data_IF_831269782662
#
_entry.id   IF_831269782662
#
_cell.length_a   1.000
_cell.length_b   1.000
_cell.length_c   1.000
_cell.angle_alpha   90.00
_cell.angle_beta   90.00
_cell.angle_gamma   90.00
#
_symmetry.space_group_name_H-M   'P 1'
#
loop_
_entity.id
_entity.type
_entity.pdbx_description
1 polymer ?
#
# COMPACT_ATOMS: atom_id res chain seq x y z
N UNK A 1 -13.46 6.66 6.70
CA UNK A 1 -11.50 5.95 6.85
C UNK A 1 -11.88 5.11 5.21
N UNK A 2 -11.18 5.22 4.70
CA UNK A 2 -11.40 3.82 3.50
C UNK A 2 -9.95 3.50 3.53
N UNK A 3 -9.65 1.89 3.42
CA UNK A 3 -8.35 1.12 3.53
C UNK A 3 -7.25 1.74 2.64
N UNK A 4 -7.57 2.79 1.39
CA UNK A 4 -6.61 3.73 0.92
C UNK A 4 -6.06 4.28 1.80
N UNK A 5 -7.38 5.60 2.84
CA UNK A 5 -6.58 6.14 3.37
C UNK A 5 -5.65 5.91 4.61
N UNK A 6 -6.03 4.68 5.30
CA UNK A 6 -5.75 4.16 6.02
C UNK A 6 -4.14 3.52 6.00
N UNK A 7 -3.99 3.02 4.29
CA UNK A 7 -2.49 2.93 4.10
C UNK A 7 -1.64 3.94 3.94
N UNK A 8 -2.38 5.24 3.20
CA UNK A 8 -1.92 6.06 3.20
C UNK A 8 -0.95 7.00 4.18
N UNK A 9 -1.74 6.88 6.09
CA UNK A 9 -1.03 7.39 6.89
C UNK A 9 -0.30 6.44 7.13
N UNK A 10 -0.42 5.78 6.97
CA UNK A 10 1.33 4.28 7.84
C UNK A 10 2.00 4.08 6.89
N UNK A 11 2.15 4.71 5.89
CA UNK A 11 3.24 4.75 4.88
C UNK A 11 4.46 5.36 5.57
N UNK A 12 4.28 6.54 6.74
CA UNK A 12 5.25 7.11 6.97
C UNK A 12 5.85 6.72 8.40
N UNK A 13 5.22 5.38 8.80
CA UNK A 13 5.79 5.25 10.11
C UNK A 13 6.14 3.64 9.52
N UNK A 14 6.18 3.04 8.47
CA UNK A 14 6.76 1.90 7.76
C UNK A 14 8.10 2.17 6.75
N UNK A 15 7.90 3.45 5.89
CA UNK A 15 8.72 3.97 5.33
C UNK A 15 10.29 3.98 5.59
N UNK A 16 11.37 3.26 4.77
CA UNK A 16 12.85 3.69 5.09
C UNK A 16 12.96 4.88 4.92
N UNK A 17 14.96 5.05 4.81
CA UNK A 17 15.47 6.41 4.61
C UNK A 17 15.36 6.71 3.05
N UNK A 18 15.00 5.76 2.19
CA UNK A 18 15.03 6.13 0.89
C UNK A 18 13.48 6.19 0.63
N UNK A 19 12.53 6.27 1.21
CA UNK A 19 10.83 6.36 0.87
C UNK A 19 10.57 4.83 0.67
N UNK A 20 11.19 3.94 0.58
CA UNK A 20 10.64 2.64 0.18
C UNK A 20 9.74 2.01 1.56
N UNK A 21 8.94 0.72 0.95
CA UNK A 21 8.51 0.08 1.43
C UNK A 21 7.56 -0.84 1.02
N UNK A 22 7.25 -2.29 2.31
CA UNK A 22 6.49 -3.54 2.06
C UNK A 22 5.29 -3.50 2.02
N UNK A 23 4.53 -4.36 1.59
CA UNK A 23 3.09 -4.73 1.99
C UNK A 23 3.39 -5.15 3.46
N UNK A 24 3.69 -6.05 3.73
CA UNK A 24 3.91 -6.62 4.91
C UNK A 24 4.16 -5.54 6.19
N UNK A 25 4.72 -4.56 5.79
CA UNK A 25 5.27 -3.67 6.67
C UNK A 25 3.82 -3.08 6.69
N UNK A 26 2.96 -2.43 5.83
CA UNK A 26 2.02 -1.93 6.35
C UNK A 26 0.46 -2.26 6.70
N UNK A 27 0.54 -3.80 6.21
CA UNK A 27 -0.28 -4.77 6.92
C UNK A 27 0.38 -4.62 8.59
N UNK A 28 0.79 -5.42 8.94
CA UNK A 28 1.65 -4.70 10.53
C UNK A 28 1.52 -3.86 11.24
N UNK A 29 1.56 -2.45 10.30
CA UNK A 29 1.08 -0.79 11.21
C UNK A 29 0.04 -0.83 11.60
N UNK A 30 -0.95 -1.39 10.38
CA UNK A 30 -2.24 -1.35 10.21
C UNK A 30 -3.02 -2.13 11.45
N UNK A 31 -2.64 -3.77 11.55
CA UNK A 31 -2.89 -4.46 12.59
C UNK A 31 -2.74 -3.33 14.20
N UNK A 32 -1.59 -3.31 13.92
CA UNK A 32 -0.84 -2.16 15.24
C UNK A 32 -1.73 -1.31 15.65
N UNK A 33 -1.93 -0.41 14.57
CA UNK A 33 -3.13 0.56 14.49
C UNK A 33 -4.84 0.08 15.08
N UNK A 34 -4.77 -0.96 15.01
CA UNK A 34 -6.56 -1.61 15.19
C UNK A 34 -7.38 -1.37 13.79
N UNK A 35 -7.21 -1.23 12.57
CA UNK A 35 -7.64 -1.36 11.14
C UNK A 35 -8.53 -2.99 11.05
N UNK A 36 -9.61 -2.63 10.90
CA UNK A 36 -10.66 -3.78 10.90
C UNK A 36 -10.20 -4.62 9.42
N UNK A 37 -9.42 -3.96 8.25
CA UNK A 37 -9.04 -4.66 6.82
C UNK A 37 -8.52 -5.90 7.24
N UNK A 38 -8.91 -7.00 6.32
CA UNK A 38 -7.83 -8.49 6.38
C UNK A 38 -6.69 -8.18 5.79
N UNK A 39 -5.65 -8.56 6.01
CA UNK A 39 -4.22 -8.80 5.11
C UNK A 39 -4.20 -8.57 3.61
N UNK A 40 -5.04 -9.76 3.54
CA UNK A 40 -5.47 -9.61 1.52
C UNK A 40 -6.12 -8.66 1.30
N UNK A 41 -6.96 -8.09 1.62
CA UNK A 41 -7.60 -6.94 1.27
C UNK A 41 -6.44 -5.82 1.49
N UNK A 42 -5.91 -5.49 2.32
CA UNK A 42 -5.11 -4.54 2.46
C UNK A 42 -3.64 -4.75 0.59
N UNK A 43 -3.32 -6.28 0.77
CA UNK A 43 -2.44 -6.45 -0.21
C UNK A 43 -2.78 -5.83 -1.65
N UNK A 44 -4.25 -6.72 -2.14
CA UNK A 44 -5.23 -6.05 -3.14
C UNK A 44 -4.88 -4.89 -3.36
N UNK A 45 -5.57 -3.91 -2.29
CA UNK A 45 -5.25 -1.95 -2.24
C UNK A 45 -3.66 -1.92 -2.89
N UNK A 46 -3.21 -2.19 -2.12
CA UNK A 46 -1.76 -1.60 -2.41
C UNK A 46 -1.26 -2.54 -4.17
N UNK A 47 -1.17 -3.38 -4.41
CA UNK A 47 -0.92 -4.31 -5.66
C UNK A 47 -1.93 -3.92 -6.85
N UNK A 48 -2.71 -3.72 -6.81
CA UNK A 48 -3.81 -3.85 -7.99
C UNK A 48 -4.64 -2.38 -7.89
N UNK A 49 -4.84 -1.78 -7.30
CA UNK A 49 -5.60 -0.38 -6.61
C UNK A 49 -4.80 0.82 -7.02
N UNK A 50 -3.65 1.15 -6.08
CA UNK A 50 -3.04 1.81 -5.26
C UNK A 50 -1.77 2.04 -6.54
N UNK A 51 -0.95 1.32 -6.98
CA UNK A 51 0.02 1.24 -7.86
C UNK A 51 -0.06 1.71 -9.26
N UNK A 52 0.29 2.82 -10.00
CA UNK A 52 0.23 3.45 -11.26
C UNK A 52 0.49 2.14 -12.25
N UNK A 53 1.78 1.24 -11.63
CA UNK A 53 2.29 0.63 -12.68
C UNK A 53 1.68 -0.80 -12.86
N UNK A 54 0.43 -0.84 -11.88
CA UNK A 54 -0.08 -2.21 -11.84
C UNK A 54 -0.52 -2.94 -13.56
N UNK A 55 -0.48 -4.12 -14.18
CA UNK A 55 -0.89 -4.46 -15.06
C UNK A 55 -2.89 -4.04 -14.79
N UNK A 56 -2.76 -3.28 -16.19
CA UNK A 56 -4.34 -2.46 -16.44
C UNK A 56 -5.49 -3.41 -16.65
N UNK A 57 -5.94 -4.33 -15.97
CA UNK A 57 -7.00 -5.15 -15.62
C UNK A 57 -7.83 -4.49 -14.60
N UNK A 58 -7.87 -2.99 -14.24
CA UNK A 58 -8.78 -2.42 -13.38
C UNK A 58 -9.34 -1.57 -13.91
N UNK A 59 -10.53 -0.79 -13.79
CA UNK A 59 -10.96 0.65 -14.47
C UNK A 59 -10.69 1.60 -13.37
N UNK A 60 -10.25 1.86 -12.58
CA UNK A 60 -9.69 2.91 -11.07
C UNK A 60 -8.28 2.36 -10.74
N UNK A 61 -7.42 3.16 -11.04
CA UNK A 61 -6.35 3.21 -10.65
C UNK A 61 -5.70 4.61 -9.88
N UNK A 62 -5.83 4.53 -8.68
CA UNK A 62 -5.49 5.65 -7.66
C UNK A 62 -4.04 6.37 -7.87
N UNK A 63 -3.27 6.18 -8.40
CA UNK A 63 -1.64 6.67 -9.09
C UNK A 63 -1.19 6.95 -7.71
N UNK A 64 -1.13 6.64 -6.21
CA UNK A 64 -1.01 6.78 -4.97
C UNK A 64 0.91 6.27 -4.92
N UNK A 65 1.29 4.95 -5.37
CA UNK A 65 1.86 4.36 -4.97
C UNK A 65 2.63 3.72 -6.25
N UNK A 66 4.00 3.28 -6.42
CA UNK A 66 4.75 2.71 -7.77
C UNK A 66 5.51 1.68 -6.95
N UNK A 67 4.88 0.38 -7.79
CA UNK A 67 5.78 -0.80 -7.58
C UNK A 67 7.82 -0.60 -7.85
N UNK A 68 8.78 -0.52 -7.19
CA UNK A 68 9.81 -0.86 -7.84
C UNK A 68 10.60 -1.91 -8.03
N UNK A 69 9.85 -2.82 -7.40
CA UNK A 69 10.28 -4.27 -7.37
C UNK A 69 9.43 -5.35 -6.71
N UNK A 70 10.09 -6.79 -6.89
CA UNK A 70 9.18 -7.86 -5.86
C UNK A 70 8.76 -7.17 -4.37
N UNK A 71 8.29 -6.67 -4.02
CA UNK A 71 7.55 -6.36 -2.70
C UNK A 71 7.87 -5.08 -2.31
N UNK A 72 8.49 -4.24 -3.40
CA UNK A 72 9.12 -3.15 -3.10
C UNK A 72 8.11 -1.81 -3.78
N UNK A 73 7.59 -1.35 -2.69
CA UNK A 73 6.61 0.44 -3.18
C UNK A 73 7.11 1.34 -2.44
N UNK A 74 6.70 1.99 -3.42
CA UNK A 74 7.19 4.26 -2.96
C UNK A 74 5.59 4.70 -2.94
N UNK A 75 5.77 5.89 -2.32
CA UNK A 75 4.42 7.14 -2.68
C UNK A 75 5.00 7.67 -3.50
N UNK A 76 4.32 8.24 -4.60
CA UNK A 76 4.14 8.87 -5.85
C UNK A 76 3.74 10.46 -4.66
#
# INVERSE_FOLDING_TARGET
MTARDEILEAIPAVARSDGTFTVEAIARELRRRGSSYAESTIRTHVISRMCANSPGNHAVTYNDLERLGPGVYRRL
#
